data_IF_869873043166
#
_entry.id   IF_869873043166
#
_cell.length_a   1.000
_cell.length_b   1.000
_cell.length_c   1.000
_cell.angle_alpha   90.00
_cell.angle_beta   90.00
_cell.angle_gamma   90.00
#
_symmetry.space_group_name_H-M   'P 1'
#
loop_
_entity.id
_entity.type
_entity.pdbx_description
1 polymer ?
#
# COMPACT_ATOMS: atom_id res chain seq x y z
N UNK A 1 13.54 -4.08 10.14
CA UNK A 1 14.98 -3.66 10.47
C UNK A 1 15.15 -5.58 9.91
N UNK A 2 16.34 -5.12 8.78
CA UNK A 2 16.72 -6.02 7.96
C UNK A 2 18.43 -6.79 8.46
N UNK A 3 18.21 -8.65 8.80
CA UNK A 3 19.29 -8.70 9.13
C UNK A 3 20.82 -8.93 8.11
N UNK A 4 20.41 -8.89 6.60
CA UNK A 4 21.21 -7.97 5.55
C UNK A 4 20.53 -7.42 4.04
N UNK A 5 21.43 -7.08 3.88
CA UNK A 5 21.24 -6.56 2.42
C UNK A 5 20.42 -7.74 1.83
N UNK A 6 19.88 -8.66 2.20
CA UNK A 6 19.36 -9.20 0.40
C UNK A 6 18.26 -9.69 1.16
N UNK A 7 18.01 -9.85 3.11
CA UNK A 7 17.07 -9.61 3.22
C UNK A 7 15.87 -8.45 2.65
N UNK A 8 16.64 -7.58 2.71
CA UNK A 8 16.00 -6.11 2.54
C UNK A 8 15.67 -6.18 0.75
N UNK A 9 16.48 -6.51 0.20
CA UNK A 9 16.36 -6.53 -1.08
C UNK A 9 15.28 -7.78 -1.44
N UNK A 10 14.83 -8.77 -0.84
CA UNK A 10 14.31 -9.11 -0.54
C UNK A 10 12.33 -9.24 -1.19
N UNK A 11 12.47 -7.83 0.04
CA UNK A 11 11.20 -7.62 0.33
C UNK A 11 11.00 -6.04 -0.67
N UNK A 12 11.96 -5.23 -0.79
CA UNK A 12 12.30 -4.53 -2.22
C UNK A 12 11.60 -5.62 -3.40
N UNK A 13 11.73 -6.92 -3.58
CA UNK A 13 11.34 -7.50 -4.72
C UNK A 13 9.60 -7.59 -5.00
N UNK A 14 9.31 -8.05 -3.55
CA UNK A 14 7.81 -8.41 -2.87
C UNK A 14 6.78 -7.33 -3.48
N UNK A 15 7.66 -5.99 -2.57
CA UNK A 15 6.92 -4.88 -2.68
C UNK A 15 6.63 -4.08 -4.46
N UNK A 16 7.38 -4.33 -5.33
CA UNK A 16 7.33 -4.24 -6.40
C UNK A 16 8.50 -2.97 -7.01
N UNK A 17 9.15 -2.64 -6.05
CA UNK A 17 10.16 -1.54 -5.57
C UNK A 17 11.85 -2.03 -6.82
N UNK A 18 11.47 -3.24 -7.79
CA UNK A 18 12.26 -3.51 -8.64
C UNK A 18 12.34 -2.86 -9.50
N UNK A 19 11.71 -1.48 -9.84
CA UNK A 19 11.53 -0.94 -11.19
C UNK A 19 11.93 0.66 -10.73
N UNK A 20 12.99 0.55 -10.71
CA UNK A 20 13.06 2.16 -11.00
C UNK A 20 14.27 2.41 -12.23
N UNK A 21 13.40 3.76 -13.13
CA UNK A 21 14.05 4.70 -14.21
C UNK A 21 15.39 3.94 -15.49
N UNK A 22 14.78 4.75 -16.49
CA UNK A 22 15.96 4.96 -17.25
C UNK A 22 17.25 4.46 -17.23
N UNK A 23 18.11 4.58 -16.44
CA UNK A 23 19.67 4.46 -16.24
C UNK A 23 20.42 3.06 -15.35
N UNK A 24 18.47 2.25 -15.42
CA UNK A 24 19.16 0.62 -15.30
C UNK A 24 20.31 0.18 -15.78
N UNK A 25 21.28 -0.29 -15.36
CA UNK A 25 22.40 -1.09 -15.97
C UNK A 25 21.35 -2.11 -17.01
N UNK A 26 21.62 -2.42 -18.17
CA UNK A 26 21.07 -4.08 -18.82
C UNK A 26 21.61 -4.73 -18.55
N UNK A 27 22.76 -4.85 -18.11
CA UNK A 27 24.04 -5.97 -17.92
C UNK A 27 23.26 -6.88 -16.01
N UNK A 28 23.17 -8.12 -16.07
CA UNK A 28 23.09 -8.79 -14.81
C UNK A 28 24.30 -7.95 -13.77
N UNK A 29 23.94 -7.81 -12.71
CA UNK A 29 24.69 -8.15 -11.39
C UNK A 29 25.25 -9.27 -11.07
N UNK A 30 26.99 -8.89 -10.54
CA UNK A 30 27.40 -9.55 -10.91
C UNK A 30 27.31 -10.44 -8.82
N UNK A 31 28.25 -11.09 -8.52
CA UNK A 31 28.53 -11.73 -6.85
C UNK A 31 29.26 -10.89 -6.76
N UNK A 32 30.65 -9.82 -7.01
CA UNK A 32 30.64 -9.16 -6.57
C UNK A 32 30.12 -8.10 -5.88
N UNK A 33 29.52 -7.62 -7.24
CA UNK A 33 28.48 -6.33 -6.99
C UNK A 33 27.52 -6.47 -5.47
N UNK A 34 27.11 -7.89 -5.74
CA UNK A 34 26.19 -7.66 -3.96
C UNK A 34 26.93 -7.83 -3.14
N UNK A 35 27.99 -8.90 -3.03
CA UNK A 35 28.49 -8.72 -2.05
C UNK A 35 29.29 -7.52 -1.21
N UNK A 36 29.57 -6.95 -2.33
CA UNK A 36 30.48 -5.24 -1.97
C UNK A 36 29.31 -4.69 -1.07
N UNK A 37 28.03 -4.36 -2.10
CA UNK A 37 26.84 -3.60 -1.21
C UNK A 37 26.72 -4.02 -0.14
N UNK A 38 26.32 -5.49 0.18
CA UNK A 38 26.08 -5.89 1.59
C UNK A 38 27.18 -5.46 2.46
N UNK A 39 28.46 -5.11 2.40
CA UNK A 39 29.30 -4.84 3.19
C UNK A 39 28.98 -3.60 3.36
N UNK A 40 28.99 -2.28 2.02
CA UNK A 40 28.87 -0.96 2.44
C UNK A 40 27.11 -0.87 3.31
N UNK A 41 25.70 -1.62 3.04
CA UNK A 41 24.94 -1.62 3.50
C UNK A 41 25.06 -2.05 5.52
N UNK A 42 26.12 -2.97 5.67
CA UNK A 42 26.51 -3.07 7.37
C UNK A 42 26.67 -2.06 7.89
N UNK A 43 28.14 -1.71 7.25
CA UNK A 43 28.74 -0.86 7.47
C UNK A 43 28.10 0.69 7.82
N UNK A 44 26.93 1.20 6.60
CA UNK A 44 26.55 2.21 7.20
C UNK A 44 25.50 2.74 7.25
N UNK A 45 24.46 1.60 7.53
CA UNK A 45 22.94 1.52 7.77
C UNK A 45 22.58 0.88 8.54
N UNK A 46 23.65 -0.29 9.44
CA UNK A 46 23.11 -0.80 10.24
C UNK A 46 23.14 0.09 11.99
N UNK A 47 21.99 -0.08 12.57
CA UNK A 47 21.96 0.17 14.27
C UNK A 47 22.91 -0.43 15.07
N UNK A 48 22.85 0.03 15.94
CA UNK A 48 23.80 -0.59 17.05
C UNK A 48 23.29 -2.13 17.16
N UNK A 49 22.65 -2.90 16.86
CA UNK A 49 22.14 -4.21 17.35
C UNK A 49 22.69 -5.00 15.64
N UNK A 50 23.36 -4.47 14.61
CA UNK A 50 23.62 -4.88 13.86
C UNK A 50 22.46 -5.11 12.41
N UNK A 51 21.54 -4.79 12.92
CA UNK A 51 20.61 -4.80 11.75
C UNK A 51 20.23 -3.94 11.24
N UNK A 52 19.89 -4.02 9.84
CA UNK A 52 19.69 -2.62 8.74
C UNK A 52 18.45 -1.97 8.95
N UNK A 53 18.63 -0.71 9.01
CA UNK A 53 17.51 0.02 9.13
C UNK A 53 16.99 0.61 7.52
N UNK A 54 15.58 0.14 7.59
CA UNK A 54 15.06 1.48 6.18
C UNK A 54 13.54 1.70 7.05
N UNK A 55 13.70 2.79 6.23
CA UNK A 55 11.82 3.44 6.36
C UNK A 55 11.29 3.58 4.59
N UNK A 56 9.66 2.97 4.46
CA UNK A 56 9.27 3.30 3.39
C UNK A 56 8.35 4.02 4.04
N UNK A 57 8.18 5.63 3.19
CA UNK A 57 6.59 5.89 3.32
C UNK A 57 5.82 6.03 1.88
N UNK A 58 4.82 5.09 2.53
CA UNK A 58 3.65 4.34 1.83
C UNK A 58 2.95 5.25 1.60
N UNK A 59 2.40 5.78 0.45
CA UNK A 59 0.84 6.67 0.35
C UNK A 59 -0.45 5.35 -0.64
N UNK A 60 -0.86 5.74 -0.06
CA UNK A 60 -2.23 5.07 -0.08
C UNK A 60 -3.71 5.83 -0.83
N UNK A 61 -4.29 5.41 -1.60
CA UNK A 61 -5.46 6.10 -1.86
C UNK A 61 -6.53 4.82 -2.21
N UNK A 62 -7.50 5.29 -1.86
CA UNK A 62 -9.42 4.37 -2.27
C UNK A 62 -10.12 5.17 -2.21
N UNK A 63 -10.57 5.09 -2.97
CA UNK A 63 -12.15 5.88 -3.67
C UNK A 63 -13.13 4.66 -4.25
N UNK A 64 -14.00 5.41 -4.12
CA UNK A 64 -15.88 4.78 -4.72
C UNK A 64 -16.26 5.88 -5.88
N UNK A 65 -16.81 5.23 -6.70
CA UNK A 65 -17.78 5.63 -8.06
C UNK A 65 -19.39 5.34 -7.10
N UNK A 66 -19.67 6.12 -7.38
CA UNK A 66 -21.79 5.98 -7.12
C UNK A 66 -21.81 5.48 -8.53
N UNK A 67 -22.76 4.09 -8.62
CA UNK A 67 -23.29 2.83 -9.55
C UNK A 67 -24.37 4.15 -10.10
N UNK A 68 -24.67 3.69 -11.45
CA UNK A 68 -25.59 4.79 -12.20
C UNK A 68 -27.08 4.58 -11.55
N UNK A 69 -27.41 2.97 -10.89
CA UNK A 69 -28.42 2.56 -10.08
C UNK A 69 -28.73 2.80 -9.04
N UNK A 70 -27.93 3.71 -8.40
CA UNK A 70 -27.68 4.66 -6.91
C UNK A 70 -29.64 5.63 -7.38
N UNK A 71 -29.62 5.06 -6.33
CA UNK A 71 -31.29 5.89 -5.90
C UNK A 71 -31.14 7.10 -6.10
N UNK A 72 -31.36 8.18 -6.71
CA UNK A 72 -31.50 9.89 -6.40
C UNK A 72 -32.17 10.63 -5.33
N UNK A 73 -31.86 10.89 -4.63
CA UNK A 73 -32.91 11.65 -3.08
C UNK A 73 -34.44 12.23 -4.02
N UNK A 74 -35.04 11.93 -3.41
CA UNK A 74 -36.49 12.93 -3.57
C UNK A 74 -36.27 14.06 -3.06
N UNK A 75 -37.15 15.02 -4.29
CA UNK A 75 -37.17 16.60 -3.89
C UNK A 75 -38.10 16.74 -2.79
N UNK A 76 -37.24 17.43 -1.40
CA UNK A 76 -37.49 17.84 -0.64
C UNK A 76 -39.05 17.79 -0.38
N UNK A 77 -39.84 17.70 0.68
CA UNK A 77 -41.59 17.75 0.72
C UNK A 77 -42.18 16.76 -0.08
N UNK A 78 -41.67 15.80 -1.13
CA UNK A 78 -42.14 14.90 -1.79
C UNK A 78 -42.07 13.48 -1.29
N UNK A 79 -41.84 13.33 0.11
CA UNK A 79 -42.80 12.25 1.07
C UNK A 79 -43.63 12.02 1.08
N UNK A 80 -44.42 10.27 0.68
CA UNK A 80 -45.30 10.18 0.91
C UNK A 80 -45.44 9.49 1.74
N UNK A 81 -44.46 9.13 2.41
CA UNK A 81 -44.61 7.84 3.85
C UNK A 81 -43.98 8.36 4.61
N UNK A 82 -44.16 8.66 5.72
CA UNK A 82 -43.31 9.01 6.93
C UNK A 82 -42.97 8.13 7.45
N UNK A 83 -41.57 7.97 7.59
CA UNK A 83 -40.49 7.03 8.46
C UNK A 83 -40.92 6.57 9.91
N UNK A 84 -41.21 7.84 10.54
CA UNK A 84 -42.19 7.48 11.83
C UNK A 84 -42.57 6.27 11.76
N UNK A 85 -43.93 6.35 10.91
CA UNK A 85 -45.30 5.42 10.84
C UNK A 85 -44.36 3.78 10.65
N UNK A 86 -43.41 4.05 9.05
CA UNK A 86 -43.03 2.75 9.04
C UNK A 86 -42.35 2.07 10.68
N UNK A 87 -41.47 2.83 11.81
CA UNK A 87 -40.96 2.34 12.80
C UNK A 87 -41.30 1.92 13.43
N UNK A 88 -42.68 2.58 13.95
CA UNK A 88 -43.59 1.83 14.73
C UNK A 88 -44.49 0.80 14.53
N UNK A 89 -44.47 0.34 13.24
CA UNK A 89 -45.12 -0.48 12.30
C UNK A 89 -44.42 -1.17 11.46
N UNK A 90 -43.06 -1.73 11.68
CA UNK A 90 -43.02 -2.32 10.55
C UNK A 90 -43.63 -3.39 9.76
N UNK A 91 -42.95 -3.33 8.78
CA UNK A 91 -43.49 -4.83 7.31
C UNK A 91 -43.53 -6.11 8.34
N UNK A 92 -43.57 -7.17 8.49
CA UNK A 92 -43.71 -8.62 8.62
C UNK A 92 -42.63 -9.28 7.28
N UNK A 93 -41.45 -9.55 7.88
CA UNK A 93 -41.07 -10.41 6.83
C UNK A 93 -41.49 -11.15 5.87
#
# INVERSE_FOLDING_TARGET
>A
RYDTLFDLAADLRAVGETSPLIDRSRRPGSRRLFARAAEIYAERFSDPDGRIRASFPVVWMSGWAPDASQQKPLKPGSAKLSLKAILENPPKS
#
